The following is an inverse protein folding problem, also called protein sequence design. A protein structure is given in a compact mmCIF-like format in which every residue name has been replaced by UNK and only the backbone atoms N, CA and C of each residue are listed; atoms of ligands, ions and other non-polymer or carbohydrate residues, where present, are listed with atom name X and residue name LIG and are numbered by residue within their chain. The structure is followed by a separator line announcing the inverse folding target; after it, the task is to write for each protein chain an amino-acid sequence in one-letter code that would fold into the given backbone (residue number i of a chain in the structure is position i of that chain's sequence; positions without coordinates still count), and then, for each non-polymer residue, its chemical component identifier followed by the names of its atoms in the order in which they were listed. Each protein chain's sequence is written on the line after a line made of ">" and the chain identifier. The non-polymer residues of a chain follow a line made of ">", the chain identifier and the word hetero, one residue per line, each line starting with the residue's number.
data_IF_839164723447
#
_entry.id   IF_839164723447
#
_cell.length_a   1.000
_cell.length_b   1.000
_cell.length_c   1.000
_cell.angle_alpha   90.00
_cell.angle_beta   90.00
_cell.angle_gamma   90.00
#
_symmetry.space_group_name_H-M   'P 1'
#
loop_
_entity.id
_entity.type
_entity.pdbx_description
1 polymer ?
#
# COMPACT_ATOMS: atom_id res chain seq x y z
N UNK A 1 -12.97 10.51 3.46
CA UNK A 1 -11.48 10.69 3.86
C UNK A 1 -10.29 11.26 2.83
N UNK A 2 -9.50 11.86 3.51
CA UNK A 2 -7.92 12.38 2.87
C UNK A 2 -6.78 11.58 3.14
N UNK A 3 -6.18 11.57 1.73
CA UNK A 3 -4.83 10.77 1.33
C UNK A 3 -3.87 11.98 1.72
N UNK A 4 -2.89 11.82 2.78
CA UNK A 4 -2.20 13.17 2.81
C UNK A 4 -0.58 11.95 2.63
N UNK A 5 0.46 12.31 1.80
CA UNK A 5 1.45 12.14 2.18
C UNK A 5 2.11 12.31 3.35
N UNK A 6 3.04 11.24 3.63
CA UNK A 6 3.86 10.89 4.78
C UNK A 6 2.79 10.20 5.61
N UNK A 7 1.34 10.78 5.75
CA UNK A 7 0.73 9.91 6.97
C UNK A 7 0.60 8.33 6.88
N UNK A 8 0.36 7.99 7.74
CA UNK A 8 0.42 6.14 7.95
C UNK A 8 -1.09 5.86 8.41
N UNK A 9 -1.93 4.92 7.05
CA UNK A 9 -3.47 4.46 7.55
C UNK A 9 -3.43 3.30 7.89
N UNK A 10 -4.44 2.72 8.99
CA UNK A 10 -4.03 1.11 9.36
C UNK A 10 -5.79 0.94 9.28
N UNK A 11 -5.82 -0.70 8.80
CA UNK A 11 -7.05 -1.44 9.14
C UNK A 11 -7.25 -2.30 8.85
N UNK A 12 -7.61 -3.69 9.42
CA UNK A 12 -7.92 -4.86 9.21
C UNK A 12 -9.24 -5.27 8.41
N UNK A 13 -8.64 -6.39 8.31
CA UNK A 13 -10.09 -6.65 7.46
C UNK A 13 -9.73 -8.16 7.39
N UNK A 14 -11.34 -9.08 7.40
CA UNK A 14 -11.39 -10.35 7.49
C UNK A 14 -11.18 -10.72 6.18
N UNK A 15 -9.96 -11.65 5.57
CA UNK A 15 -10.38 -12.51 4.45
C UNK A 15 -10.98 -13.66 4.17
N UNK A 16 -11.56 -13.89 3.21
CA UNK A 16 -11.67 -15.26 3.05
C UNK A 16 -11.13 -16.02 2.70
N UNK A 17 -9.88 -15.97 2.09
CA UNK A 17 -9.02 -16.74 1.79
C UNK A 17 -7.62 -16.49 3.00
N UNK A 18 -7.27 -17.95 3.04
CA UNK A 18 -6.36 -17.73 4.12
C UNK A 18 -4.70 -17.56 3.14
N UNK A 19 -4.04 -16.53 3.38
CA UNK A 19 -3.04 -15.61 2.30
C UNK A 19 -1.64 -16.67 2.92
N UNK A 20 -0.92 -17.36 2.35
CA UNK A 20 0.99 -17.54 2.52
C UNK A 20 1.50 -16.65 2.34
N UNK A 21 3.03 -16.61 2.91
CA UNK A 21 3.93 -15.43 2.28
C UNK A 21 3.67 -14.79 1.20
N UNK A 22 3.40 -13.51 0.92
CA UNK A 22 3.04 -12.82 -0.47
C UNK A 22 4.50 -12.07 -0.65
N UNK A 23 5.05 -12.27 -1.89
CA UNK A 23 5.97 -12.04 -3.04
C UNK A 23 4.95 -10.53 -3.00
N UNK A 24 4.34 -9.83 -3.72
CA UNK A 24 4.16 -8.69 -3.63
C UNK A 24 2.48 -8.40 -2.47
N UNK A 25 2.40 -6.67 -2.60
CA UNK A 25 1.02 -6.57 -2.71
C UNK A 25 0.61 -5.31 -3.45
N UNK A 26 -0.11 -4.77 -3.28
CA UNK A 26 -0.59 -3.75 -4.75
C UNK A 26 -1.38 -2.53 -3.92
N UNK A 27 -1.22 -1.08 -4.43
CA UNK A 27 -1.57 -0.09 -3.71
C UNK A 27 -2.34 0.39 -4.72
N UNK A 28 -3.82 0.91 -4.95
CA UNK A 28 -4.84 1.13 -5.50
C UNK A 28 -5.69 2.30 -4.89
N UNK A 29 -5.31 3.36 -5.86
CA UNK A 29 -6.56 4.82 -5.43
C UNK A 29 -7.35 4.86 -6.16
N UNK A 30 -8.58 5.74 -5.72
CA UNK A 30 -9.57 6.67 -6.44
C UNK A 30 -9.87 7.61 -6.28
N UNK A 31 -9.99 8.99 -7.00
CA UNK A 31 -10.31 10.19 -6.97
C UNK A 31 -11.53 10.37 -6.14
N UNK A 32 -11.69 11.28 -4.99
CA UNK A 32 -13.17 11.24 -4.00
C UNK A 32 -14.18 12.43 -5.19
N UNK A 33 -12.76 13.34 -6.27
CA UNK A 33 -13.99 14.80 -7.08
C UNK A 33 -13.02 14.00 -8.09
N UNK A 34 -14.13 14.67 -9.08
CA UNK A 34 -14.16 14.93 -10.59
C UNK A 34 -12.36 15.76 -10.69
N UNK A 35 -11.26 15.10 -10.68
CA UNK A 35 -10.25 15.91 -11.03
C UNK A 35 -9.63 16.63 -11.88
N UNK A 36 -9.92 17.87 -11.65
CA UNK A 36 -9.70 19.14 -12.85
C UNK A 36 -7.92 18.72 -12.97
N UNK A 37 -7.50 18.08 -11.73
CA UNK A 37 -5.62 18.29 -11.97
C UNK A 37 -5.47 17.25 -11.62
N UNK A 38 -4.53 16.35 -12.25
CA UNK A 38 -3.77 14.87 -12.35
C UNK A 38 -3.00 14.75 -11.53
N UNK A 39 -3.68 14.49 -9.99
CA UNK A 39 -3.00 13.98 -9.04
C UNK A 39 -1.92 12.89 -9.02
N UNK A 40 -0.88 12.58 -8.44
CA UNK A 40 -0.04 10.99 -8.50
C UNK A 40 -0.06 10.78 -6.98
N UNK A 41 -0.38 9.72 -6.89
CA UNK A 41 0.01 9.33 -5.10
C UNK A 41 0.47 7.72 -5.28
N UNK A 42 1.35 7.35 -3.83
CA UNK A 42 1.87 6.24 -3.99
C UNK A 42 2.16 6.09 -2.56
N UNK A 43 2.54 4.44 -2.44
CA UNK A 43 2.35 4.00 -1.10
C UNK A 43 4.07 3.54 -1.13
N UNK A 44 4.45 4.25 -0.59
CA UNK A 44 5.89 4.31 0.24
C UNK A 44 6.22 2.32 0.94
N UNK A 45 5.63 2.52 1.88
CA UNK A 45 5.89 1.36 2.85
C UNK A 45 4.37 0.63 3.03
N UNK A 46 3.95 -0.55 2.45
CA UNK A 46 2.63 -1.34 3.33
C UNK A 46 3.37 -2.35 4.43
N UNK A 47 2.88 -2.09 5.97
CA UNK A 47 3.39 -3.36 6.46
C UNK A 47 1.82 -3.99 6.87
N UNK A 48 2.05 -5.57 5.88
CA UNK A 48 1.07 -6.31 6.61
C UNK A 48 1.09 -7.21 7.95
N UNK A 49 0.22 -6.90 8.85
CA UNK A 49 0.02 -7.85 9.64
C UNK A 49 -0.66 -9.28 9.43
N UNK A 50 -0.66 -10.58 9.77
CA UNK A 50 -1.36 -11.76 10.17
C UNK A 50 -1.90 -11.82 11.05
N UNK A 51 -3.38 -12.10 11.04
CA UNK A 51 -4.03 -12.40 12.08
C UNK A 51 -3.95 -13.67 13.07
N UNK A 52 -3.48 -14.74 12.84
CA UNK A 52 -3.17 -15.67 13.11
C UNK A 52 -2.14 -15.88 14.16
N UNK A 53 -0.75 -15.30 13.92
CA UNK A 53 0.54 -15.04 14.78
C UNK A 53 1.14 -13.87 14.86
N UNK A 54 0.45 -12.46 13.88
CA UNK A 54 0.84 -11.48 14.40
C UNK A 54 1.76 -11.04 13.69
N UNK A 55 2.83 -11.86 12.84
CA UNK A 55 3.43 -11.78 11.66
C UNK A 55 3.28 -10.62 10.94
N UNK A 56 4.19 -9.49 10.81
CA UNK A 56 4.63 -8.41 10.27
C UNK A 56 5.09 -8.72 8.62
N UNK A 57 4.77 -8.45 7.63
CA UNK A 57 5.68 -8.21 6.33
C UNK A 57 5.39 -6.91 5.87
N UNK A 58 6.36 -6.63 5.21
CA UNK A 58 6.66 -5.28 5.18
C UNK A 58 6.36 -5.11 3.39
N UNK A 59 6.29 -4.35 2.77
CA UNK A 59 6.51 -4.05 1.24
C UNK A 59 7.02 -2.30 1.26
N UNK A 60 7.92 -2.46 0.40
CA UNK A 60 7.96 -1.22 -0.27
C UNK A 60 8.13 -0.77 -1.76
N UNK A 61 8.08 0.69 -2.24
CA UNK A 61 7.95 1.05 -3.40
C UNK A 61 8.46 2.54 -3.76
N UNK A 62 9.27 3.09 -4.95
CA UNK A 62 9.36 4.50 -4.82
C UNK A 62 8.62 5.01 -5.91
N UNK A 63 8.29 6.03 -5.82
CA UNK A 63 7.35 6.63 -6.27
C UNK A 63 5.73 6.53 -6.21
N UNK A 64 5.11 7.39 -7.30
CA UNK A 64 3.40 7.57 -7.15
C UNK A 64 3.20 7.10 -8.22
N UNK A 65 1.89 6.88 -8.37
CA UNK A 65 0.97 6.24 -9.59
C UNK A 65 -0.19 7.36 -9.91
N UNK A 66 -0.94 7.68 -11.03
CA UNK A 66 -1.90 7.99 -11.51
C UNK A 66 -3.63 7.51 -10.64
N UNK A 67 -4.33 8.69 -10.80
CA UNK A 67 -5.67 7.73 -10.15
C UNK A 67 -5.90 6.64 -11.05
N UNK A 68 -6.47 5.49 -10.07
CA UNK A 68 -6.97 4.45 -10.90
C UNK A 68 -6.03 3.71 -11.44
N UNK A 69 -4.74 3.71 -11.07
CA UNK A 69 -2.98 3.02 -11.68
C UNK A 69 -2.87 2.40 -10.67
N UNK A 70 -2.63 0.79 -10.68
CA UNK A 70 -2.20 -0.06 -9.70
C UNK A 70 -0.95 0.10 -9.69
N UNK A 71 -0.06 0.75 -8.50
CA UNK A 71 1.24 0.47 -7.89
C UNK A 71 1.88 -0.94 -7.37
N UNK A 72 2.63 -1.76 -7.89
CA UNK A 72 3.26 -3.28 -7.44
C UNK A 72 3.68 -2.60 -6.32
N UNK A 73 3.96 -2.81 -5.12
CA UNK A 73 5.29 -3.12 -4.11
C UNK A 73 5.87 -4.35 -3.60
N UNK A 74 7.11 -4.39 -3.79
CA UNK A 74 7.75 -5.83 -3.33
C UNK A 74 8.00 -5.75 -1.95
N UNK A 75 8.47 -7.05 -1.25
CA UNK A 75 9.45 -6.80 0.07
C UNK A 75 10.72 -5.94 -0.07
N UNK A 76 10.25 -5.24 1.44
CA UNK A 76 11.76 -4.19 1.63
C UNK A 76 12.20 -4.58 1.53
N UNK A 77 13.71 -4.03 0.77
CA UNK A 77 15.12 -4.65 0.78
C UNK A 77 15.67 -3.23 1.88
N UNK A 78 16.75 -3.29 2.90
CA UNK A 78 17.98 -2.71 3.13
C UNK A 78 17.61 -1.19 2.78
N UNK A 79 17.54 -1.09 1.78
CA UNK A 79 17.89 0.37 1.11
C UNK A 79 16.53 0.77 0.78
N UNK A 80 15.91 -0.10 0.52
CA UNK A 80 14.06 0.80 0.65
C UNK A 80 13.91 1.87 2.41
N UNK A 81 14.22 1.55 2.97
CA UNK A 81 14.14 2.32 4.61
C UNK A 81 14.52 3.74 4.64
N UNK A 82 15.10 4.44 4.07
CA UNK A 82 15.17 5.61 3.85
C UNK A 82 13.92 6.88 3.02
#
# INVERSE_FOLDING_TARGET
>A
GRLVPGDTYSKFIDSTVKLHPLDRVTFYWTPMLLNIFKKQLGAARIDMQTGEDGTISSFCATGTVLDNVTQVLGPCRDLDAH
#
